data_IF_375671719559
#
_entry.id   IF_375671719559
#
_cell.length_a   1.000
_cell.length_b   1.000
_cell.length_c   1.000
_cell.angle_alpha   90.00
_cell.angle_beta   90.00
_cell.angle_gamma   90.00
#
_symmetry.space_group_name_H-M   'P 1'
#
loop_
_entity.id
_entity.type
_entity.pdbx_description
1 polymer ?
#
# COMPACT_ATOMS: atom_id res chain seq x y z
N UNK A 1 44.90 25.45 3.09
CA UNK A 1 44.18 24.47 2.17
C UNK A 1 42.82 24.98 2.32
N UNK A 2 41.84 25.70 1.18
CA UNK A 2 40.73 26.03 1.31
C UNK A 2 40.42 25.48 0.31
N UNK A 3 38.82 24.68 0.66
CA UNK A 3 38.34 23.80 0.02
C UNK A 3 37.07 24.21 -0.85
N UNK A 4 37.01 25.29 -0.89
CA UNK A 4 35.85 25.32 -2.69
C UNK A 4 36.28 26.24 -3.64
N UNK A 5 36.29 25.68 -4.61
CA UNK A 5 36.57 26.50 -5.76
C UNK A 5 35.43 27.25 -6.16
N UNK A 6 35.90 28.63 -6.92
CA UNK A 6 34.88 29.76 -7.16
C UNK A 6 33.98 29.21 -8.16
N UNK A 7 32.61 29.76 -7.99
CA UNK A 7 31.63 29.24 -9.60
C UNK A 7 32.31 31.24 -10.57
N UNK A 8 32.16 30.62 -11.80
CA UNK A 8 32.47 31.62 -12.76
C UNK A 8 30.84 32.23 -13.11
N UNK A 9 31.04 33.37 -13.59
CA UNK A 9 29.71 34.21 -14.42
C UNK A 9 29.04 33.40 -15.00
N UNK A 10 27.58 33.57 -14.76
CA UNK A 10 26.39 32.94 -15.84
C UNK A 10 26.26 33.36 -16.91
N UNK A 11 25.93 32.41 -18.16
CA UNK A 11 25.88 33.52 -19.82
C UNK A 11 24.77 34.44 -19.01
N UNK A 12 24.71 35.19 -20.98
CA UNK A 12 23.68 36.23 -20.64
C UNK A 12 22.25 35.37 -21.14
N UNK A 13 21.32 36.66 -20.61
CA UNK A 13 19.94 35.60 -21.42
C UNK A 13 19.66 36.24 -22.84
N UNK A 14 18.88 34.91 -23.23
CA UNK A 14 18.67 35.64 -24.95
C UNK A 14 17.52 36.79 -25.10
N UNK A 15 17.18 37.07 -26.17
CA UNK A 15 16.04 37.64 -26.51
C UNK A 15 14.34 36.96 -25.78
N UNK A 16 13.77 38.00 -25.50
CA UNK A 16 12.01 37.37 -25.23
C UNK A 16 11.54 37.25 -26.67
N UNK A 17 10.08 36.39 -26.47
CA UNK A 17 9.70 35.82 -27.73
C UNK A 17 8.35 36.72 -27.39
N UNK A 18 7.79 36.93 -28.14
CA UNK A 18 6.20 37.88 -27.83
C UNK A 18 5.18 36.87 -27.29
N UNK A 19 3.92 37.31 -26.92
CA UNK A 19 2.87 36.88 -26.77
C UNK A 19 2.33 36.46 -27.15
N UNK A 20 1.57 35.13 -27.52
CA UNK A 20 0.44 34.74 -28.07
C UNK A 20 -0.69 34.88 -27.70
N UNK A 21 -1.41 35.57 -27.99
CA UNK A 21 -3.12 36.27 -27.98
C UNK A 21 -4.00 35.01 -27.30
N UNK A 22 -4.82 35.50 -25.96
CA UNK A 22 -6.66 34.43 -25.91
C UNK A 22 -6.54 34.40 -26.56
N UNK A 23 -7.74 33.32 -26.41
CA UNK A 23 -9.20 33.01 -27.11
C UNK A 23 -10.41 34.18 -26.49
N UNK A 24 -11.46 34.74 -27.25
CA UNK A 24 -11.91 35.22 -26.78
C UNK A 24 -12.85 34.63 -25.84
N UNK A 25 -13.79 35.00 -24.74
CA UNK A 25 -14.90 33.92 -24.48
C UNK A 25 -16.06 34.44 -25.11
N UNK A 26 -17.10 34.01 -25.30
CA UNK A 26 -18.48 33.93 -25.74
C UNK A 26 -19.09 34.20 -24.69
N UNK A 27 -19.99 35.14 -24.81
CA UNK A 27 -21.50 35.96 -23.71
C UNK A 27 -22.50 34.65 -23.58
N UNK A 28 -22.63 34.53 -22.73
CA UNK A 28 -24.02 34.02 -22.32
C UNK A 28 -25.78 35.01 -22.73
N UNK A 29 -26.42 34.09 -23.53
CA UNK A 29 -27.20 34.94 -24.11
C UNK A 29 -28.41 34.61 -22.96
N UNK A 30 -29.03 36.01 -22.21
CA UNK A 30 -29.95 36.14 -21.67
C UNK A 30 -31.26 35.07 -21.73
N UNK A 31 -31.89 34.47 -21.03
CA UNK A 31 -33.40 34.24 -21.13
C UNK A 31 -34.33 34.86 -19.78
N UNK A 32 -35.70 35.45 -20.15
CA UNK A 32 -36.25 35.52 -19.03
C UNK A 32 -37.17 34.57 -18.20
N UNK A 33 -37.61 35.08 -16.92
CA UNK A 33 -38.47 34.33 -15.91
C UNK A 33 -39.87 34.26 -16.59
N UNK A 34 -40.55 33.18 -15.88
CA UNK A 34 -41.92 32.80 -15.69
C UNK A 34 -42.01 32.33 -14.50
N UNK A 35 -42.98 32.13 -13.82
CA UNK A 35 -43.89 31.55 -12.07
C UNK A 35 -45.35 31.99 -12.51
N UNK A 36 -45.76 30.53 -12.38
CA UNK A 36 -47.46 30.69 -11.37
C UNK A 36 -46.81 30.23 -9.88
N UNK A 37 -47.78 30.64 -9.26
CA UNK A 37 -47.47 30.02 -7.42
C UNK A 37 -48.54 29.01 -6.98
N UNK A 38 -48.45 28.31 -6.27
CA UNK A 38 -49.66 27.21 -5.61
C UNK A 38 -49.32 26.46 -6.09
N UNK A 39 -49.91 25.21 -5.41
CA UNK A 39 -50.25 24.70 -3.69
C UNK A 39 -49.63 23.92 -2.73
N UNK A 40 -49.91 23.60 -2.05
CA UNK A 40 -49.56 22.59 -0.56
C UNK A 40 -49.66 21.66 -0.65
N UNK A 41 -49.42 20.50 -0.11
CA UNK A 41 -49.66 19.39 0.99
C UNK A 41 -49.15 19.10 1.44
N UNK A 42 -49.59 18.50 2.59
CA UNK A 42 -48.74 18.42 4.19
C UNK A 42 -47.78 17.01 4.86
N UNK A 43 -46.62 17.72 5.20
CA UNK A 43 -46.00 16.37 6.13
C UNK A 43 -45.07 15.22 6.60
N UNK A 44 -44.03 14.97 6.30
CA UNK A 44 -43.95 14.09 7.51
C UNK A 44 -42.11 13.55 6.92
N UNK A 45 -41.23 13.64 7.91
CA UNK A 45 -40.60 13.33 9.86
C UNK A 45 -40.08 14.35 10.18
N UNK A 46 -40.29 14.44 11.20
CA UNK A 46 -39.06 15.27 12.25
C UNK A 46 -39.02 14.15 13.58
N UNK A 47 -37.84 14.71 13.92
CA UNK A 47 -37.09 14.13 15.36
C UNK A 47 -35.56 13.26 15.36
N UNK A 48 -34.94 14.33 14.72
CA UNK A 48 -33.41 14.13 15.30
C UNK A 48 -32.78 15.77 15.98
N UNK A 49 -32.89 15.82 16.68
CA UNK A 49 -31.99 16.81 17.91
C UNK A 49 -32.59 17.48 19.42
N UNK A 50 -32.38 16.35 20.30
CA UNK A 50 -31.37 17.30 21.36
C UNK A 50 -30.92 16.64 22.47
N UNK A 51 -29.62 17.17 22.30
CA UNK A 51 -28.39 16.23 23.42
C UNK A 51 -26.89 17.03 23.39
N UNK A 52 -27.38 18.21 23.36
CA UNK A 52 -25.97 18.55 22.99
C UNK A 52 -25.04 19.23 23.83
N UNK A 53 -24.01 18.88 24.42
CA UNK A 53 -22.98 19.63 25.74
C UNK A 53 -21.06 19.03 25.37
N UNK A 54 -21.09 20.16 24.71
CA UNK A 54 -19.69 20.83 24.47
C UNK A 54 -18.53 19.79 24.75
N UNK A 55 -17.63 19.66 23.26
CA UNK A 55 -16.68 19.62 23.25
C UNK A 55 -15.92 20.52 21.88
N UNK A 56 -15.30 21.67 22.08
CA UNK A 56 -14.84 22.47 20.89
C UNK A 56 -14.47 21.30 19.47
N UNK A 57 -14.67 21.87 18.23
CA UNK A 57 -13.95 21.18 17.12
C UNK A 57 -12.62 21.97 17.46
N UNK A 58 -11.85 20.82 17.07
CA UNK A 58 -10.17 21.30 15.97
C UNK A 58 -10.95 20.89 14.39
N UNK A 59 -10.62 21.95 13.49
CA UNK A 59 -11.22 21.69 12.32
C UNK A 59 -10.27 21.01 11.06
N UNK A 60 -10.72 20.57 10.20
CA UNK A 60 -10.05 19.97 9.20
C UNK A 60 -9.61 18.73 8.85
N UNK A 61 -10.34 17.46 8.82
CA UNK A 61 -10.16 16.77 6.98
C UNK A 61 -11.47 16.55 7.06
N UNK A 62 -12.20 16.77 6.20
CA UNK A 62 -13.80 16.32 5.76
C UNK A 62 -13.37 15.12 4.78
N UNK A 63 -12.88 13.97 5.36
CA UNK A 63 -12.07 12.73 4.23
C UNK A 63 -13.71 12.42 4.02
N UNK A 64 -13.71 12.76 2.43
CA UNK A 64 -14.67 12.01 1.25
C UNK A 64 -13.93 11.40 0.42
N UNK A 65 -12.93 10.64 1.44
CA UNK A 65 -12.23 9.62 0.93
C UNK A 65 -13.77 8.71 0.71
N UNK A 66 -13.80 8.15 -0.52
CA UNK A 66 -14.75 6.85 -0.69
C UNK A 66 -14.58 5.57 -0.37
N UNK A 67 -14.56 5.54 1.02
CA UNK A 67 -14.22 4.64 1.64
C UNK A 67 -15.48 3.36 1.48
N UNK A 68 -15.19 2.93 0.00
CA UNK A 68 -16.20 1.59 -0.29
C UNK A 68 -16.21 0.37 0.10
N UNK A 69 -17.70 0.59 0.86
CA UNK A 69 -17.98 -0.88 1.69
C UNK A 69 -17.96 -1.94 1.45
N UNK A 70 -16.99 -2.46 2.25
CA UNK A 70 -16.45 -4.41 1.91
C UNK A 70 -17.95 -4.96 2.35
N UNK A 71 -17.91 -6.13 1.38
CA UNK A 71 -19.29 -6.72 1.34
C UNK A 71 -19.33 -8.23 2.16
N UNK A 72 -20.07 -7.97 3.22
CA UNK A 72 -19.86 -9.17 4.04
C UNK A 72 -20.09 -11.05 3.22
N UNK A 73 -19.54 -11.86 3.46
CA UNK A 73 -18.97 -13.14 2.40
C UNK A 73 -20.69 -13.86 2.50
N UNK A 74 -21.26 -13.56 3.21
CA UNK A 74 -22.77 -14.53 3.33
C UNK A 74 -23.45 -13.42 2.15
N UNK A 75 -23.08 -12.15 1.21
CA UNK A 75 -23.94 -11.62 0.41
C UNK A 75 -22.73 -11.46 -1.18
N UNK A 76 -21.95 -12.28 -0.95
CA UNK A 76 -20.99 -12.62 -2.52
C UNK A 76 -21.36 -13.36 -2.98
N UNK A 77 -21.92 -13.05 -4.19
CA UNK A 77 -21.80 -13.37 -5.83
C UNK A 77 -21.29 -14.85 -6.01
N UNK A 78 -21.56 -15.60 -7.11
CA UNK A 78 -21.07 -16.41 -7.23
C UNK A 78 -19.37 -16.20 -8.10
N UNK A 79 -19.56 -14.93 -8.07
CA UNK A 79 -17.83 -15.01 -9.07
C UNK A 79 -16.91 -14.73 -8.00
N UNK A 80 -17.77 -13.69 -7.09
CA UNK A 80 -16.48 -13.45 -5.68
C UNK A 80 -16.19 -14.99 -5.03
N UNK A 81 -17.32 -15.65 -4.72
CA UNK A 81 -16.82 -16.92 -3.88
C UNK A 81 -15.91 -17.65 -5.29
N UNK A 82 -16.03 -18.48 -6.18
CA UNK A 82 -14.82 -18.44 -7.34
C UNK A 82 -13.54 -18.00 -6.74
N UNK A 83 -13.80 -16.41 -7.45
CA UNK A 83 -12.05 -15.51 -6.88
C UNK A 83 -11.47 -16.08 -5.81
N UNK A 84 -12.42 -16.09 -4.31
CA UNK A 84 -12.15 -16.46 -3.09
C UNK A 84 -11.11 -18.12 -2.78
N UNK A 85 -12.19 -19.03 -3.66
CA UNK A 85 -11.81 -20.14 -3.48
C UNK A 85 -10.12 -20.22 -4.57
N UNK A 86 -9.90 -19.88 -5.64
CA UNK A 86 -8.88 -19.61 -6.52
C UNK A 86 -7.68 -19.27 -6.32
N UNK A 87 -7.91 -17.84 -4.97
CA UNK A 87 -7.07 -17.41 -4.33
C UNK A 87 -6.89 -18.57 -3.10
N UNK A 88 -7.16 -18.97 -2.10
CA UNK A 88 -7.38 -20.08 -1.61
C UNK A 88 -6.31 -21.33 -1.88
N UNK A 89 -7.01 -21.87 -3.16
CA UNK A 89 -6.04 -23.06 -3.70
C UNK A 89 -4.54 -22.65 -4.42
N UNK A 90 -4.52 -21.28 -4.10
CA UNK A 90 -2.75 -21.11 -4.47
C UNK A 90 -2.13 -20.43 -3.51
N UNK A 91 -3.02 -20.05 -1.95
CA UNK A 91 -2.13 -19.32 -1.09
C UNK A 91 -3.32 -20.14 0.09
N UNK A 92 -3.18 -21.41 0.48
CA UNK A 92 -3.81 -22.13 1.51
C UNK A 92 -3.94 -21.20 2.76
N UNK A 93 -2.30 -20.91 2.93
CA UNK A 93 -2.57 -20.24 4.37
C UNK A 93 -3.29 -18.56 4.36
N UNK A 94 -3.97 -18.18 3.27
CA UNK A 94 -4.30 -16.82 3.34
C UNK A 94 -5.85 -16.68 4.07
N UNK A 95 -5.60 -15.44 4.48
CA UNK A 95 -6.17 -15.16 5.72
C UNK A 95 -6.90 -13.58 5.34
N UNK A 96 -8.13 -13.08 5.67
CA UNK A 96 -8.04 -11.36 5.40
C UNK A 96 -7.51 -10.84 6.70
N UNK A 97 -7.02 -9.74 6.32
CA UNK A 97 -6.64 -8.80 7.36
C UNK A 97 -7.30 -8.73 8.33
N UNK A 98 -8.62 -8.63 8.76
CA UNK A 98 -9.30 -8.57 10.23
C UNK A 98 -8.98 -9.63 11.37
N UNK A 99 -8.98 -10.85 10.55
CA UNK A 99 -8.70 -12.30 10.88
C UNK A 99 -6.98 -12.67 10.75
N UNK A 100 -5.89 -11.92 10.47
CA UNK A 100 -5.07 -11.94 10.97
C UNK A 100 -4.20 -10.65 12.33
N UNK A 101 -4.91 -9.42 12.21
CA UNK A 101 -5.13 -9.34 12.91
C UNK A 101 -5.73 -9.86 14.75
N UNK A 102 -6.78 -10.35 14.43
CA UNK A 102 -7.07 -11.50 15.58
C UNK A 102 -6.31 -12.11 15.89
N UNK A 103 -5.49 -12.77 15.34
CA UNK A 103 -4.60 -13.93 15.17
C UNK A 103 -3.31 -13.55 16.06
N UNK A 104 -2.70 -12.36 15.51
CA UNK A 104 -1.86 -11.68 15.87
C UNK A 104 -1.66 -11.04 17.20
N UNK A 105 -3.07 -10.49 17.78
CA UNK A 105 -3.28 -9.47 18.65
C UNK A 105 -3.44 -10.45 20.15
N UNK A 106 -3.87 -12.18 19.66
CA UNK A 106 -3.64 -13.21 20.51
C UNK A 106 -2.66 -13.51 20.93
N UNK A 107 -1.36 -13.90 19.93
CA UNK A 107 -0.28 -14.29 20.06
C UNK A 107 0.54 -13.51 20.54
N UNK A 108 0.63 -12.01 20.59
CA UNK A 108 1.47 -11.06 21.05
C UNK A 108 1.53 -10.65 22.73
N UNK A 109 -0.28 -10.78 23.16
CA UNK A 109 -0.90 -10.53 24.48
C UNK A 109 0.44 -11.28 25.64
N UNK A 110 0.84 -12.21 25.27
CA UNK A 110 1.93 -12.78 26.72
C UNK A 110 2.82 -11.86 26.47
N UNK A 111 3.33 -11.43 25.95
CA UNK A 111 4.28 -10.16 25.16
C UNK A 111 4.39 -9.13 25.67
N UNK A 112 3.09 -8.28 26.39
CA UNK A 112 3.03 -7.43 26.54
C UNK A 112 2.55 -6.34 25.70
N UNK A 113 2.27 -6.47 24.63
CA UNK A 113 2.20 -5.11 23.31
C UNK A 113 0.29 -4.72 23.97
N UNK A 114 1.05 -3.55 23.69
CA UNK A 114 -0.74 -2.62 24.10
C UNK A 114 -0.36 -1.64 22.74
N UNK A 115 -1.41 -0.46 22.89
CA UNK A 115 -1.76 0.68 22.10
C UNK A 115 -0.35 1.42 21.95
N UNK A 116 -0.26 1.83 23.47
CA UNK A 116 0.83 2.95 23.38
C UNK A 116 2.25 2.53 24.35
N UNK A 117 2.59 1.27 24.01
CA UNK A 117 3.74 1.19 24.25
C UNK A 117 4.49 0.46 23.33
N UNK A 118 4.15 0.25 22.05
CA UNK A 118 4.09 -0.59 20.97
C UNK A 118 4.28 0.63 19.46
N UNK A 119 5.69 0.95 18.86
CA UNK A 119 5.83 1.46 17.71
C UNK A 119 5.55 0.78 16.39
N UNK A 120 4.55 0.94 15.61
CA UNK A 120 4.66 0.38 13.94
C UNK A 120 5.58 0.48 12.87
N UNK A 121 5.41 -0.55 12.24
CA UNK A 121 6.77 -0.04 11.30
C UNK A 121 6.26 -1.33 9.98
N UNK A 122 6.42 -0.76 8.52
CA UNK A 122 6.18 -1.48 7.77
C UNK A 122 6.66 -1.83 6.88
N UNK A 123 7.23 -2.93 5.88
CA UNK A 123 7.96 -2.93 4.58
C UNK A 123 7.39 -3.55 3.81
N UNK A 124 6.54 -2.84 3.07
CA UNK A 124 5.31 -3.11 2.29
C UNK A 124 5.83 -1.94 0.79
N UNK A 125 5.32 -2.65 0.06
CA UNK A 125 4.90 -1.93 -1.79
C UNK A 125 4.27 -0.91 -1.79
N UNK A 126 5.28 0.47 -2.09
CA UNK A 126 4.44 1.67 -2.30
C UNK A 126 3.04 2.19 -3.31
N UNK A 127 2.99 0.78 -3.82
CA UNK A 127 1.66 0.66 -4.96
C UNK A 127 0.10 1.14 -4.58
N UNK A 128 -0.52 1.60 -4.30
CA UNK A 128 -1.70 2.56 -3.48
C UNK A 128 -2.78 1.55 -2.79
N UNK A 129 -2.65 0.03 -3.82
CA UNK A 129 -4.14 -1.14 -3.35
C UNK A 129 -3.26 -1.37 -2.04
N UNK A 130 -2.14 -1.54 -2.25
CA UNK A 130 -1.40 -1.54 -0.47
C UNK A 130 -2.34 -1.27 1.00
N UNK A 131 -2.57 -0.55 0.68
CA UNK A 131 -3.59 0.91 1.58
C UNK A 131 -5.18 0.47 2.04
N UNK A 132 -5.58 -0.17 1.20
CA UNK A 132 -6.98 -0.42 1.31
C UNK A 132 -7.37 -0.82 2.67
N UNK A 133 -8.83 -0.20 3.24
CA UNK A 133 -9.24 -0.39 4.48
C UNK A 133 -8.75 -1.80 4.84
N UNK A 134 -9.47 -2.85 4.13
CA UNK A 134 -9.24 -4.48 4.82
C UNK A 134 -7.75 -5.42 4.97
N UNK A 135 -6.85 -4.43 4.55
CA UNK A 135 -4.93 -4.77 4.75
C UNK A 135 -5.31 -4.55 5.97
N UNK A 136 -4.44 -5.53 6.52
CA UNK A 136 -3.49 -5.74 7.62
C UNK A 136 -2.82 -4.64 8.00
N UNK A 137 -2.04 -3.83 6.95
CA UNK A 137 -1.34 -2.68 7.12
C UNK A 137 -1.94 -1.62 7.66
N UNK A 138 -3.82 -1.23 7.14
CA UNK A 138 -4.34 -0.27 7.33
C UNK A 138 -4.82 -0.46 8.62
N UNK A 139 -5.31 -1.96 9.06
CA UNK A 139 -5.49 -1.64 10.62
C UNK A 139 -4.89 -2.10 11.40
N UNK A 140 -3.89 -2.32 11.17
CA UNK A 140 -2.31 -2.18 12.46
C UNK A 140 -2.04 -0.64 12.66
N UNK A 141 -1.96 0.58 10.94
CA UNK A 141 -2.14 2.13 11.58
C UNK A 141 -2.83 2.27 12.09
N UNK A 142 -4.53 1.91 11.75
CA UNK A 142 -5.64 2.39 12.62
C UNK A 142 -5.33 2.00 14.24
N UNK A 143 -5.06 0.92 14.70
CA UNK A 143 -4.24 0.44 15.84
C UNK A 143 -3.49 1.04 16.93
N UNK A 144 -1.98 1.17 16.29
CA UNK A 144 -0.90 1.56 16.95
C UNK A 144 -0.35 2.65 16.65
N UNK A 145 -1.78 3.39 15.82
CA UNK A 145 -1.20 4.93 14.97
C UNK A 145 0.00 4.80 13.70
N UNK A 146 0.86 6.15 13.48
CA UNK A 146 1.29 6.23 12.08
C UNK A 146 2.56 5.35 12.52
N UNK A 147 3.09 4.69 10.96
CA UNK A 147 3.27 3.71 10.77
C UNK A 147 5.08 4.12 10.00
N UNK A 148 5.76 3.65 10.25
CA UNK A 148 7.03 4.14 9.89
C UNK A 148 7.25 3.41 8.52
N UNK A 149 7.58 4.08 7.81
CA UNK A 149 7.52 3.05 6.36
C UNK A 149 9.06 2.81 6.24
N UNK A 150 9.53 1.42 6.25
CA UNK A 150 10.83 0.87 5.95
C UNK A 150 11.01 0.25 4.93
N UNK A 151 9.86 -0.01 3.56
CA UNK A 151 9.78 -0.57 2.36
C UNK A 151 9.58 0.86 1.10
N UNK A 152 9.67 0.02 -0.18
CA UNK A 152 9.34 0.19 -1.29
C UNK A 152 8.86 -0.05 -2.39
N UNK A 153 8.83 -0.78 -3.64
CA UNK A 153 8.76 -1.19 -4.82
C UNK A 153 8.77 -2.02 -4.42
N UNK A 154 7.77 -3.04 -4.49
CA UNK A 154 8.15 -4.65 -4.42
C UNK A 154 8.04 -5.14 -2.82
N UNK A 155 8.21 -4.31 -1.67
CA UNK A 155 7.83 -4.52 -0.65
C UNK A 155 9.56 -4.57 0.26
N UNK A 156 10.49 -4.78 -0.66
CA UNK A 156 11.70 -4.59 0.54
C UNK A 156 11.89 -3.93 1.22
N UNK A 157 13.05 -3.79 2.03
CA UNK A 157 13.14 -3.00 3.14
C UNK A 157 14.08 -2.22 2.91
N UNK A 158 13.71 -0.94 1.90
CA UNK A 158 14.83 -0.19 0.87
C UNK A 158 15.62 0.87 2.31
N UNK A 159 14.98 1.09 3.10
CA UNK A 159 15.44 1.91 4.62
C UNK A 159 16.70 1.70 4.92
N UNK A 160 16.60 0.00 4.89
CA UNK A 160 18.30 -0.48 5.33
C UNK A 160 18.50 -0.25 6.65
N UNK A 161 19.63 -0.73 7.09
CA UNK A 161 20.24 -1.20 8.78
C UNK A 161 20.09 0.42 9.28
N UNK A 162 20.12 1.49 8.22
CA UNK A 162 20.10 2.87 8.79
C UNK A 162 18.94 3.51 9.25
N UNK A 163 17.72 3.12 8.65
CA UNK A 163 16.33 3.49 8.60
C UNK A 163 16.02 2.54 9.67
N UNK A 164 16.14 1.01 10.39
CA UNK A 164 15.86 0.47 11.04
C UNK A 164 16.24 0.83 12.07
N UNK A 165 17.71 1.20 12.04
CA UNK A 165 17.47 2.26 13.25
C UNK A 165 17.26 3.33 13.88
N UNK A 166 17.25 4.02 12.82
CA UNK A 166 16.05 5.42 13.21
C UNK A 166 15.12 5.16 13.81
N UNK A 167 14.31 3.76 13.56
CA UNK A 167 13.07 3.57 13.57
C UNK A 167 13.29 2.46 15.20
N UNK A 168 14.55 2.12 15.86
CA UNK A 168 14.63 1.45 16.51
C UNK A 168 14.37 2.55 17.80
N UNK A 169 15.05 4.07 17.52
CA UNK A 169 15.02 5.09 18.22
C UNK A 169 13.52 5.68 18.41
N UNK A 170 12.69 5.44 18.09
CA UNK A 170 11.06 5.70 18.22
C UNK A 170 10.51 4.56 19.19
N UNK A 171 10.79 3.47 19.68
CA UNK A 171 10.39 2.68 20.45
C UNK A 171 10.02 3.49 21.97
N UNK A 172 8.97 3.52 22.89
CA UNK A 172 8.90 4.06 23.96
C UNK A 172 9.39 3.47 24.65
N UNK A 173 9.47 4.22 25.84
CA UNK A 173 10.53 3.72 27.16
C UNK A 173 10.30 2.18 27.62
N UNK A 174 11.05 1.61 27.42
CA UNK A 174 10.93 -0.21 27.58
C UNK A 174 9.64 -1.24 26.95
N UNK A 175 9.23 -0.18 25.29
CA UNK A 175 7.98 -0.89 24.42
C UNK A 175 8.51 -1.64 23.70
N UNK A 176 7.93 -1.73 22.78
CA UNK A 176 8.09 -3.13 21.43
C UNK A 176 8.02 -2.37 20.58
N UNK A 177 8.73 -3.15 19.20
CA UNK A 177 8.75 -2.83 17.86
C UNK A 177 7.51 -3.99 17.47
N UNK A 178 6.96 -3.58 16.29
CA UNK A 178 6.11 -4.73 15.66
C UNK A 178 6.11 -4.06 14.27
N UNK A 179 6.65 -4.83 12.73
CA UNK A 179 7.16 -5.01 11.63
C UNK A 179 6.26 -5.86 10.70
N UNK A 180 5.51 -5.15 10.01
CA UNK A 180 4.62 -5.94 9.07
C UNK A 180 5.63 -6.10 7.47
N UNK A 181 5.84 -6.92 7.12
CA UNK A 181 6.87 -6.94 6.05
C UNK A 181 6.48 -8.03 5.18
N UNK A 182 6.79 -7.58 3.46
CA UNK A 182 6.57 -8.38 2.72
C UNK A 182 6.12 -8.71 1.15
N UNK A 183 6.35 -8.78 0.17
CA UNK A 183 5.94 -8.03 -1.13
C UNK A 183 4.11 -8.65 -1.01
N UNK A 184 3.64 -7.89 -2.67
CA UNK A 184 2.53 -7.94 -2.74
C UNK A 184 1.75 -9.07 -4.14
N UNK A 185 0.86 -9.41 -4.23
CA UNK A 185 0.29 -9.52 -5.09
C UNK A 185 -1.22 -9.80 -5.52
N UNK A 186 -1.60 -8.57 -6.73
CA UNK A 186 -3.39 -8.58 -7.36
C UNK A 186 -3.88 -9.91 -7.56
N UNK A 187 -5.21 -9.65 -7.74
CA UNK A 187 -5.86 -10.75 -8.23
C UNK A 187 -6.97 -9.75 -9.05
N UNK A 188 -7.14 -10.22 -10.43
CA UNK A 188 -8.18 -9.90 -11.24
C UNK A 188 -9.90 -10.35 -11.08
N UNK A 189 -10.67 -9.51 -11.53
CA UNK A 189 -12.01 -9.96 -11.22
C UNK A 189 -12.58 -11.28 -11.46
N UNK A 190 -11.81 -11.95 -12.64
CA UNK A 190 -12.13 -13.43 -12.76
C UNK A 190 -10.61 -14.71 -11.60
N UNK A 191 -10.11 -13.91 -11.18
CA UNK A 191 -9.04 -14.40 -9.82
C UNK A 191 -7.79 -15.10 -10.77
N UNK A 192 -7.42 -13.97 -11.44
CA UNK A 192 -6.08 -14.54 -12.07
C UNK A 192 -4.78 -13.72 -11.36
N UNK A 193 -4.02 -14.26 -11.22
CA UNK A 193 -2.78 -13.90 -10.16
C UNK A 193 -2.03 -12.79 -11.14
N UNK A 194 -1.21 -12.23 -9.89
CA UNK A 194 -0.71 -11.11 -10.87
C UNK A 194 -1.15 -9.43 -11.90
N UNK A 195 -2.40 -9.86 -11.73
CA UNK A 195 -3.64 -8.66 -12.18
C UNK A 195 -3.95 -7.57 -11.22
N UNK A 196 -4.77 -6.37 -11.67
CA UNK A 196 -5.64 -5.92 -10.82
C UNK A 196 -6.28 -4.95 -11.38
N UNK A 197 -7.58 -4.66 -11.15
CA UNK A 197 -8.62 -3.76 -11.71
C UNK A 197 -8.32 -2.46 -10.81
N UNK A 198 -7.91 -1.30 -11.25
CA UNK A 198 -7.83 0.03 -10.61
C UNK A 198 -8.59 0.96 -10.90
N UNK A 199 -8.96 1.52 -10.15
CA UNK A 199 -10.47 2.41 -10.53
C UNK A 199 -9.86 3.62 -11.22
N UNK A 200 -10.75 3.62 -12.01
CA UNK A 200 -10.54 4.68 -13.22
C UNK A 200 -10.06 4.07 -14.44
N UNK A 201 -9.68 2.85 -14.26
CA UNK A 201 -8.39 2.21 -15.50
C UNK A 201 -9.99 1.07 -15.90
N UNK A 202 -9.70 0.87 -17.12
CA UNK A 202 -10.53 -0.04 -18.14
C UNK A 202 -9.58 -1.50 -18.45
N UNK A 203 -8.16 -1.39 -18.71
CA UNK A 203 -7.36 -2.19 -19.00
C UNK A 203 -7.08 -3.05 -17.64
N UNK A 204 -6.83 -4.46 -17.34
CA UNK A 204 -6.16 -5.04 -16.21
C UNK A 204 -4.92 -4.64 -16.24
N UNK A 205 -4.14 -3.88 -15.00
CA UNK A 205 -2.67 -3.60 -14.36
C UNK A 205 -2.37 -4.98 -14.00
N UNK A 206 -1.09 -4.34 -13.62
CA UNK A 206 0.03 -5.79 -13.21
C UNK A 206 0.38 -5.33 -11.59
N UNK A 207 0.21 -6.60 -10.90
CA UNK A 207 0.35 -6.17 -9.05
C UNK A 207 1.02 -7.43 -8.93
N UNK A 208 2.29 -7.89 -8.21
CA UNK A 208 3.36 -5.89 -8.02
C UNK A 208 3.80 -6.19 -9.79
N UNK A 209 3.89 -4.28 -9.60
CA UNK A 209 4.37 -4.07 -11.04
C UNK A 209 5.74 -4.10 -11.14
N UNK A 210 6.68 -3.83 -9.65
CA UNK A 210 7.97 -3.38 -10.14
C UNK A 210 8.76 -4.72 -9.51
N UNK A 211 8.03 -6.52 -9.23
CA UNK A 211 8.13 -7.55 -8.85
C UNK A 211 8.33 -8.18 -10.38
N UNK A 212 6.87 -7.97 -11.40
CA UNK A 212 6.65 -8.21 -12.45
C UNK A 212 7.60 -7.89 -13.13
N UNK A 213 7.91 -6.83 -13.17
CA UNK A 213 8.89 -5.74 -14.21
C UNK A 213 10.41 -6.25 -14.02
N UNK A 214 10.98 -6.20 -12.76
CA UNK A 214 12.44 -7.00 -12.61
C UNK A 214 12.28 -8.61 -12.88
N UNK A 215 11.42 -9.70 -12.72
CA UNK A 215 11.43 -10.22 -13.80
C UNK A 215 11.49 -10.29 -15.35
N UNK A 216 10.98 -9.41 -15.70
CA UNK A 216 10.51 -9.48 -16.74
C UNK A 216 12.18 -8.55 -17.86
N UNK A 217 12.63 -8.27 -16.84
CA UNK A 217 13.80 -7.49 -17.28
C UNK A 217 15.18 -8.52 -17.17
N UNK A 218 14.85 -9.05 -16.04
CA UNK A 218 15.89 -10.10 -16.05
C UNK A 218 15.92 -11.68 -17.06
N UNK A 219 14.78 -11.85 -17.88
CA UNK A 219 14.40 -12.46 -19.17
C UNK A 219 14.94 -11.72 -20.36
N UNK A 220 14.60 -10.69 -20.25
CA UNK A 220 15.03 -10.12 -21.59
C UNK A 220 16.49 -10.38 -22.40
N UNK A 221 17.47 -10.79 -21.69
CA UNK A 221 18.45 -10.47 -21.87
C UNK A 221 19.60 -9.68 -22.16
N UNK A 222 18.99 -8.48 -21.29
CA UNK A 222 19.75 -6.97 -21.89
C UNK A 222 20.53 -6.82 -20.33
N UNK A 223 21.83 -6.44 -20.64
CA UNK A 223 22.77 -6.04 -18.98
C UNK A 223 21.64 -4.76 -19.04
N UNK A 224 21.54 -4.66 -17.63
CA UNK A 224 20.73 -4.10 -16.98
C UNK A 224 21.63 -3.87 -15.69
N UNK A 225 22.76 -2.58 -15.77
CA UNK A 225 23.52 -2.79 -14.35
C UNK A 225 22.64 -1.96 -13.41
N UNK A 226 23.19 -1.74 -12.11
CA UNK A 226 22.54 -0.93 -10.92
C UNK A 226 22.82 0.67 -11.63
N UNK A 227 21.49 1.19 -11.27
CA UNK A 227 20.92 2.46 -11.74
C UNK A 227 21.06 3.21 -10.56
N UNK A 228 21.79 4.66 -10.09
CA UNK A 228 21.44 4.98 -9.07
C UNK A 228 20.19 5.78 -9.03
N UNK A 229 19.61 6.31 -10.19
CA UNK A 229 18.31 6.70 -9.98
C UNK A 229 17.13 5.82 -10.40
N UNK A 230 17.10 4.61 -9.95
CA UNK A 230 16.61 3.47 -10.21
C UNK A 230 16.82 2.72 -8.86
N UNK A 231 17.31 2.31 -7.99
CA UNK A 231 18.30 1.61 -7.45
C UNK A 231 17.22 0.42 -6.45
N UNK A 232 15.71 0.76 -6.13
CA UNK A 232 14.93 0.00 -5.44
C UNK A 232 15.04 -1.74 -6.97
N UNK A 233 14.73 -0.99 -8.21
CA UNK A 233 14.30 -2.12 -9.08
C UNK A 233 15.48 -2.92 -9.71
N UNK A 234 16.50 -1.93 -9.45
CA UNK A 234 17.67 -2.25 -9.43
C UNK A 234 18.30 -3.45 -8.22
N UNK A 235 18.03 -3.28 -6.83
CA UNK A 235 17.72 -4.50 -6.19
C UNK A 235 17.12 -5.58 -6.42
N UNK A 236 15.61 -5.40 -6.67
CA UNK A 236 14.86 -6.26 -7.26
C UNK A 236 15.12 -7.28 -8.08
N UNK A 237 16.00 -6.71 -9.16
CA UNK A 237 16.52 -7.82 -10.50
C UNK A 237 17.60 -8.11 -9.84
N UNK A 238 18.75 -7.77 -8.80
CA UNK A 238 19.87 -8.17 -8.55
C UNK A 238 18.73 -9.68 -7.40
N UNK A 239 18.10 -9.51 -6.83
CA UNK A 239 17.96 -10.34 -5.73
C UNK A 239 16.91 -11.56 -6.40
N UNK A 240 16.13 -11.26 -7.47
CA UNK A 240 15.74 -12.23 -7.92
C UNK A 240 16.09 -12.87 -9.18
N UNK A 241 17.54 -12.48 -9.46
CA UNK A 241 17.79 -13.30 -10.75
C UNK A 241 18.38 -14.69 -10.73
N UNK A 242 18.09 -15.46 -9.34
CA UNK A 242 18.86 -16.55 -9.08
C UNK A 242 17.87 -17.46 -9.06
N UNK A 243 16.82 -17.07 -8.69
CA UNK A 243 14.92 -17.45 -8.92
C UNK A 243 14.53 -17.26 -10.36
N UNK A 244 15.09 -16.47 -11.44
CA UNK A 244 13.65 -16.39 -12.64
C UNK A 244 13.78 -17.59 -13.75
N UNK A 245 15.17 -18.19 -13.60
CA UNK A 245 14.81 -19.36 -14.33
C UNK A 245 13.79 -21.12 -13.43
N UNK A 246 14.03 -20.63 -12.38
CA UNK A 246 13.03 -21.80 -11.73
C UNK A 246 11.72 -21.07 -11.61
N UNK A 247 11.11 -19.99 -11.93
CA UNK A 247 9.90 -19.09 -12.13
C UNK A 247 9.59 -19.63 -13.55
N UNK A 248 10.71 -19.20 -14.46
CA UNK A 248 9.92 -19.77 -16.20
C UNK A 248 9.89 -21.24 -16.02
N UNK A 249 10.05 -21.96 -15.24
CA UNK A 249 10.27 -23.42 -14.78
C UNK A 249 8.78 -23.68 -14.92
N UNK A 250 7.82 -22.92 -14.13
CA UNK A 250 6.52 -23.17 -13.47
C UNK A 250 5.45 -22.63 -14.68
N UNK A 251 5.43 -23.59 -14.85
CA UNK A 251 3.94 -24.22 -16.45
C UNK A 251 2.61 -23.98 -15.89
N UNK A 252 2.43 -23.99 -14.40
CA UNK A 252 0.82 -23.62 -14.19
C UNK A 252 0.65 -22.32 -13.33
N UNK A 253 2.17 -21.35 -12.79
CA UNK A 253 1.50 -20.55 -11.84
C UNK A 253 2.54 -19.68 -11.50
N UNK A 254 3.22 -18.92 -12.75
CA UNK A 254 4.57 -18.21 -12.73
C UNK A 254 4.66 -17.36 -11.09
N UNK A 255 3.41 -15.96 -11.22
CA UNK A 255 3.10 -15.15 -10.57
C UNK A 255 2.96 -15.36 -9.28
N UNK A 256 2.35 -16.33 -8.90
CA UNK A 256 2.46 -17.02 -7.46
C UNK A 256 3.84 -17.63 -6.72
N UNK A 257 4.92 -18.24 -7.31
CA UNK A 257 5.76 -18.64 -7.59
C UNK A 257 6.76 -17.46 -7.44
N UNK A 258 6.92 -16.14 -8.30
CA UNK A 258 7.50 -14.86 -8.45
C UNK A 258 7.27 -14.55 -6.71
N UNK A 259 5.94 -14.37 -6.65
CA UNK A 259 6.15 -13.50 -5.28
C UNK A 259 6.62 -14.29 -4.08
N UNK A 260 6.30 -15.63 -3.83
CA UNK A 260 6.72 -16.63 -3.37
C UNK A 260 8.32 -16.09 -3.04
N UNK A 261 8.78 -16.18 -4.60
CA UNK A 261 10.98 -15.92 -4.24
C UNK A 261 10.89 -14.36 -4.02
N UNK A 262 10.15 -13.83 -4.25
CA UNK A 262 10.18 -12.29 -3.80
C UNK A 262 10.25 -12.28 -2.11
N UNK A 263 9.02 -12.98 -1.47
CA UNK A 263 8.53 -13.08 -0.10
C UNK A 263 10.08 -13.24 0.53
N UNK A 264 10.80 -14.56 -0.28
CA UNK A 264 12.48 -15.43 0.20
C UNK A 264 13.06 -14.28 0.30
N UNK A 265 13.47 -13.46 -0.26
CA UNK A 265 14.55 -12.47 -0.52
C UNK A 265 14.27 -11.37 0.55
N UNK A 266 12.79 -10.97 0.50
CA UNK A 266 12.09 -9.48 1.14
C UNK A 266 12.87 -10.24 2.35
N UNK A 267 12.54 -11.53 3.11
CA UNK A 267 12.58 -12.22 4.48
C UNK A 267 13.91 -12.22 5.27
N UNK A 268 14.84 -12.84 4.06
CA UNK A 268 16.39 -12.55 4.10
C UNK A 268 16.76 -10.95 4.41
N UNK A 269 16.34 -10.02 3.81
CA UNK A 269 17.03 -8.47 3.71
C UNK A 269 16.30 -7.79 5.35
N UNK A 270 15.30 -8.75 5.61
CA UNK A 270 14.62 -7.97 6.80
C UNK A 270 15.36 -8.60 8.19
N UNK A 271 15.56 -9.52 8.21
CA UNK A 271 16.43 -10.36 9.21
C UNK A 271 17.64 -10.02 9.04
N UNK A 272 18.32 -9.30 8.20
CA UNK A 272 19.57 -8.69 7.89
C UNK A 272 19.87 -7.76 8.51
N UNK A 273 18.99 -6.48 8.23
CA UNK A 273 18.35 -5.23 8.62
C UNK A 273 18.04 -5.20 10.21
N UNK A 274 17.37 -6.13 10.80
CA UNK A 274 16.80 -5.76 12.04
C UNK A 274 17.75 -5.39 13.18
N UNK A 275 17.14 -4.55 13.99
CA UNK A 275 18.21 -3.99 15.28
C UNK A 275 16.69 -4.05 15.92
N UNK A 276 17.56 -4.64 17.63
CA UNK A 276 17.32 -4.59 18.90
C UNK A 276 17.30 -4.01 19.68
N UNK A 277 18.44 -3.08 19.86
CA UNK A 277 19.07 -2.27 20.39
C UNK A 277 17.86 -1.33 20.96
N UNK A 278 16.73 -1.49 21.59
CA UNK A 278 15.78 -0.26 22.29
C UNK A 278 15.04 -0.54 23.62
N UNK A 279 16.61 -1.12 24.14
CA UNK A 279 15.89 -1.88 25.51
C UNK A 279 15.63 -3.48 25.74
N UNK A 280 14.62 -2.86 26.84
CA UNK A 280 14.42 -4.71 27.09
C UNK A 280 12.98 -5.10 26.63
N UNK A 281 12.93 -4.61 25.35
CA UNK A 281 11.45 -4.45 24.37
C UNK A 281 11.46 -5.94 24.07
N UNK A 282 10.41 -5.96 23.61
CA UNK A 282 10.29 -7.45 21.92
C UNK A 282 10.16 -6.18 20.33
N UNK A 283 10.75 -7.35 19.77
CA UNK A 283 10.87 -7.06 18.37
C UNK A 283 9.29 -8.34 17.70
N UNK A 284 8.66 -7.67 17.09
CA UNK A 284 7.51 -8.59 16.97
C UNK A 284 7.81 -8.61 15.28
N UNK A 285 7.68 -9.70 14.34
CA UNK A 285 7.55 -9.79 12.68
C UNK A 285 6.63 -10.36 12.45
N UNK A 286 5.93 -9.91 11.60
CA UNK A 286 4.89 -10.72 11.17
C UNK A 286 5.52 -10.49 9.28
N UNK A 287 5.93 -11.39 9.04
CA UNK A 287 6.25 -11.68 7.29
C UNK A 287 4.95 -12.45 6.73
N UNK A 288 4.92 -12.12 5.48
CA UNK A 288 4.06 -12.51 5.07
C UNK A 288 3.83 -12.08 2.94
N UNK A 289 2.62 -12.71 2.41
CA UNK A 289 2.11 -11.95 1.30
C UNK A 289 1.02 -11.53 1.62
N UNK A 290 1.17 -10.20 1.00
CA UNK A 290 -0.13 -9.06 0.78
C UNK A 290 -0.83 -9.45 -0.45
N UNK A 291 -2.33 -9.61 -0.38
CA UNK A 291 -3.24 -10.18 -1.68
C UNK A 291 -3.86 -8.75 -1.47
N UNK A 292 -3.77 -8.61 -2.68
CA UNK A 292 -4.92 -7.28 -3.21
C UNK A 292 -6.31 -8.27 -3.84
N UNK A 293 -7.41 -8.10 -3.31
CA UNK A 293 -8.28 -8.48 -3.85
C UNK A 293 -9.25 -7.51 -4.97
N UNK A 294 -9.89 -8.26 -5.78
CA UNK A 294 -11.34 -7.66 -6.83
C UNK A 294 -12.24 -6.92 -6.09
N UNK A 295 -12.68 -5.95 -6.00
CA UNK A 295 -13.82 -4.96 -5.47
C UNK A 295 -15.01 -6.21 -5.49
N UNK A 296 -15.64 -6.13 -4.60
CA UNK A 296 -15.51 -5.79 -3.28
C UNK A 296 -15.30 -6.61 -2.28
N UNK A 297 -14.31 -7.59 -2.78
CA UNK A 297 -13.40 -8.23 -2.04
C UNK A 297 -12.84 -7.46 -0.77
N UNK A 298 -12.63 -7.85 0.31
CA UNK A 298 -11.57 -7.40 1.70
C UNK A 298 -10.05 -7.92 0.97
N UNK A 299 -8.80 -7.13 1.24
CA UNK A 299 -7.59 -7.57 1.64
C UNK A 299 -7.09 -8.94 2.44
N UNK A 300 -6.98 -10.00 1.53
CA UNK A 300 -6.13 -11.32 2.21
C UNK A 300 -4.52 -11.00 2.17
N UNK A 301 -4.14 -11.61 3.67
CA UNK A 301 -2.60 -11.76 3.57
C UNK A 301 -2.72 -13.22 4.14
N UNK A 302 -1.01 -13.52 3.75
CA UNK A 302 -0.92 -14.93 3.77
C UNK A 302 0.46 -14.89 4.87
N UNK A 303 0.31 -15.09 6.04
CA UNK A 303 1.12 -15.21 7.16
C UNK A 303 2.38 -16.41 6.78
N UNK A 304 4.01 -16.16 6.83
CA UNK A 304 4.65 -16.94 6.18
C UNK A 304 5.94 -17.14 7.34
N UNK A 305 5.93 -16.16 8.34
CA UNK A 305 6.84 -15.70 9.47
C UNK A 305 5.73 -15.08 10.55
#
# INVERSE_FOLDING_TARGET
>A
FDPFPRLGPSPPRGPHRPAMGRPTRAEPVRRARSVPLLAAVVAAVALVHYGFCRGRPDAGVTADAVEQPLMPVSFLDSSSRRVVKKVLDVFPGAMKGSAVMSRLMRAVKPYGLKRHNTVYGQSLCSDEINSDPGHISTLLSRHYGRAFTLGGIGGAPYSGKTGFMAFSHHVPDSGHVLVVFGPHIGFSPDGEPGKFSRIGQEALSTSCGAVVAAYNQINSGENMPADPKDMEQSWLRLKLKQAAPEVAQSSKRPMVDLVMKAYKAIEAEVLDIVNTDFGPGHLVLLGGIQINMPYPLPGYFMPLH
#
